data_IF_906075765811
#
_entry.id   IF_906075765811
#
_cell.length_a   1.000
_cell.length_b   1.000
_cell.length_c   1.000
_cell.angle_alpha   90.00
_cell.angle_beta   90.00
_cell.angle_gamma   90.00
#
_symmetry.space_group_name_H-M   'P 1'
#
loop_
_entity.id
_entity.type
_entity.pdbx_description
1 polymer ?
#
# COMPACT_ATOMS: atom_id res chain seq x y z
N UNK A 1 7.72 5.29 -0.45
CA UNK A 1 6.86 5.94 -0.51
C UNK A 1 5.67 6.29 0.34
N UNK A 2 4.97 6.94 0.83
CA UNK A 2 4.05 7.09 1.98
C UNK A 2 2.65 6.33 1.31
N UNK A 3 1.93 5.50 1.81
CA UNK A 3 0.26 5.07 1.54
C UNK A 3 -0.27 6.24 2.77
N UNK A 4 -1.45 6.59 2.25
CA UNK A 4 -2.40 7.12 2.82
C UNK A 4 -3.55 6.84 3.12
N UNK A 5 -3.95 7.34 4.49
CA UNK A 5 -5.45 6.94 5.00
C UNK A 5 -6.64 8.24 4.60
N UNK A 6 -7.48 8.47 4.51
CA UNK A 6 -8.41 9.10 3.98
C UNK A 6 -9.32 9.10 4.77
N UNK A 7 -10.00 9.59 5.70
CA UNK A 7 -10.67 9.53 6.79
C UNK A 7 -11.49 11.10 7.22
N UNK A 8 -12.72 11.43 7.09
CA UNK A 8 -12.98 12.69 7.72
C UNK A 8 -12.88 13.79 8.65
N UNK A 9 -11.75 13.99 9.18
CA UNK A 9 -11.27 14.96 10.00
C UNK A 9 -12.15 16.32 10.44
N UNK A 10 -13.70 15.62 10.52
CA UNK A 10 -14.61 16.70 11.80
C UNK A 10 -14.31 16.55 12.91
N UNK A 11 -14.36 17.47 13.67
CA UNK A 11 -14.92 16.89 15.02
C UNK A 11 -16.08 16.89 15.09
N UNK A 12 -16.47 15.84 15.51
CA UNK A 12 -17.51 15.64 16.42
C UNK A 12 -18.71 14.40 15.79
N UNK A 13 -18.33 13.83 15.29
CA UNK A 13 -19.32 12.27 14.35
C UNK A 13 -18.55 11.19 14.38
N UNK A 14 -18.07 10.76 15.32
CA UNK A 14 -18.11 9.55 15.88
C UNK A 14 -16.19 9.62 16.57
N UNK A 15 -15.72 8.06 17.19
CA UNK A 15 -14.47 8.32 17.77
C UNK A 15 -13.66 7.43 16.49
N UNK A 16 -13.88 6.86 15.63
CA UNK A 16 -13.04 6.10 15.04
C UNK A 16 -11.80 6.31 14.59
N UNK A 17 -11.93 7.85 14.58
CA UNK A 17 -10.22 8.25 13.86
C UNK A 17 -9.67 7.90 15.21
N UNK A 18 -10.30 8.91 16.12
CA UNK A 18 -9.50 9.45 17.45
C UNK A 18 -9.17 7.68 18.32
N UNK A 19 -10.43 6.99 18.23
CA UNK A 19 -9.77 5.42 18.59
C UNK A 19 -9.15 4.26 17.62
N UNK A 20 -9.42 4.34 16.96
CA UNK A 20 -9.16 3.03 16.04
C UNK A 20 -8.01 3.62 15.02
N UNK A 21 -8.13 5.16 13.97
CA UNK A 21 -7.31 5.07 12.96
C UNK A 21 -5.42 5.63 13.53
N UNK A 22 -6.26 6.79 14.11
CA UNK A 22 -4.68 7.55 14.47
C UNK A 22 -3.65 6.19 15.03
N UNK A 23 -4.04 5.79 16.50
CA UNK A 23 -3.60 4.31 16.87
C UNK A 23 -2.64 3.40 15.74
N UNK A 24 -3.67 3.28 14.89
CA UNK A 24 -3.15 1.89 13.77
C UNK A 24 -2.35 3.06 13.07
N UNK A 25 -2.42 3.87 12.27
CA UNK A 25 -1.09 5.04 11.73
C UNK A 25 -0.18 5.13 12.74
N UNK A 26 -0.14 5.14 14.12
CA UNK A 26 0.89 5.13 15.03
C UNK A 26 1.58 4.03 14.77
N UNK A 27 1.01 2.66 14.77
CA UNK A 27 1.64 1.38 14.85
C UNK A 27 2.09 1.38 13.54
N UNK A 28 2.00 1.57 12.56
CA UNK A 28 2.45 1.43 11.14
C UNK A 28 3.96 1.91 11.21
N UNK A 29 3.77 3.38 11.87
CA UNK A 29 5.09 3.77 11.64
C UNK A 29 5.99 3.48 12.85
N UNK A 30 5.73 2.67 13.50
CA UNK A 30 6.67 2.02 14.43
C UNK A 30 7.48 0.70 13.74
N UNK A 31 6.18 -0.05 12.80
CA UNK A 31 7.01 -0.94 11.40
C UNK A 31 7.78 -0.12 10.62
N UNK A 32 8.39 0.87 10.56
CA UNK A 32 8.77 1.44 9.92
C UNK A 32 7.92 1.54 8.03
N UNK A 33 6.60 1.74 8.40
CA UNK A 33 5.44 1.29 7.38
C UNK A 33 5.05 3.41 7.65
N UNK A 34 5.92 3.91 6.41
CA UNK A 34 4.93 5.55 6.21
C UNK A 34 3.63 5.59 5.77
N UNK A 35 2.60 5.95 6.94
CA UNK A 35 1.54 6.19 6.98
C UNK A 35 1.19 7.59 7.05
N UNK A 36 0.27 8.34 6.49
CA UNK A 36 -0.29 9.71 6.71
C UNK A 36 -2.06 10.15 6.27
N UNK A 37 -2.56 10.45 7.98
CA UNK A 37 -3.77 10.80 8.19
C UNK A 37 -4.40 10.87 9.01
N UNK A 38 -5.28 10.82 9.59
CA UNK A 38 -6.36 11.08 8.37
C UNK A 38 -6.90 12.29 7.66
N UNK A 39 -7.04 12.17 6.36
CA UNK A 39 -7.40 13.57 5.67
C UNK A 39 -8.65 13.23 5.59
N UNK A 40 -9.71 14.74 5.49
CA UNK A 40 -10.37 14.76 4.73
C UNK A 40 -10.85 14.18 3.14
N UNK A 41 -11.33 13.74 2.99
CA UNK A 41 -11.92 13.09 1.46
C UNK A 41 -11.90 14.22 0.56
N UNK A 42 -12.56 15.64 0.70
CA UNK A 42 -13.03 16.68 0.19
C UNK A 42 -12.02 17.61 0.20
N UNK A 43 -10.67 17.92 1.21
CA UNK A 43 -10.11 18.90 1.28
C UNK A 43 -8.43 17.84 -0.17
N UNK A 44 -8.38 16.19 0.67
CA UNK A 44 -7.64 15.57 0.16
C UNK A 44 -7.28 15.42 -1.68
N UNK A 45 -8.48 15.44 -1.84
CA UNK A 45 -9.20 14.81 -3.48
C UNK A 45 -9.03 16.96 -4.14
N UNK A 46 -9.42 17.85 -3.23
CA UNK A 46 -9.73 19.20 -4.08
C UNK A 46 -8.32 19.77 -4.05
N UNK A 47 -7.59 19.79 -3.28
CA UNK A 47 -5.81 19.97 -2.89
C UNK A 47 -5.16 19.20 -4.00
N UNK A 48 -5.51 18.47 -4.24
CA UNK A 48 -4.47 17.62 -5.27
C UNK A 48 -3.33 16.73 -4.43
N UNK A 49 -3.38 16.47 -3.30
CA UNK A 49 -2.43 15.85 -2.43
C UNK A 49 -2.29 14.40 -2.94
N UNK A 50 -3.20 13.74 -3.45
CA UNK A 50 -2.98 12.57 -4.14
C UNK A 50 -1.93 11.96 -4.95
N UNK A 51 -1.28 12.89 -5.58
CA UNK A 51 -0.36 13.11 -6.12
C UNK A 51 1.06 12.76 -5.28
N UNK A 52 0.88 12.90 -4.37
CA UNK A 52 2.64 13.03 -3.56
C UNK A 52 2.80 11.57 -2.95
N UNK A 53 1.64 10.58 -3.02
CA UNK A 53 1.37 9.37 -2.88
C UNK A 53 1.30 8.03 -3.28
N UNK A 54 1.87 7.27 -3.20
CA UNK A 54 1.82 5.83 -4.02
C UNK A 54 0.81 4.94 -3.81
N UNK A 55 0.00 5.20 -2.49
CA UNK A 55 -1.41 4.56 -2.47
C UNK A 55 -2.55 5.20 -1.60
N UNK A 56 -3.48 4.88 -1.55
CA UNK A 56 -4.34 5.34 -0.75
C UNK A 56 -5.48 4.85 -0.48
N UNK A 57 -6.12 4.73 0.65
CA UNK A 57 -6.58 4.15 1.74
C UNK A 57 -7.85 4.79 1.88
N UNK A 58 -8.96 4.66 1.40
CA UNK A 58 -10.18 4.97 1.79
C UNK A 58 -11.39 4.22 2.24
N UNK A 59 -12.04 5.02 3.77
CA UNK A 59 -12.60 3.95 4.63
C UNK A 59 -13.93 3.74 4.03
N UNK A 60 -14.71 4.46 3.13
CA UNK A 60 -15.84 4.04 2.47
C UNK A 60 -15.77 3.92 0.83
N UNK A 61 -16.51 3.25 -0.08
CA UNK A 61 -16.32 3.08 -1.33
C UNK A 61 -16.53 4.38 -1.87
N UNK A 62 -17.27 5.12 -2.04
CA UNK A 62 -17.71 6.34 -2.33
C UNK A 62 -16.71 7.51 -2.29
N UNK A 63 -15.62 7.51 -1.30
CA UNK A 63 -14.70 8.19 -1.46
C UNK A 63 -13.54 7.88 -1.93
N UNK A 64 -13.57 6.54 -2.51
CA UNK A 64 -11.98 6.39 -3.36
C UNK A 64 -12.85 6.48 -4.75
N UNK A 65 -14.19 5.94 -4.94
CA UNK A 65 -14.58 5.52 -6.63
C UNK A 65 -14.88 6.56 -7.22
N UNK A 66 -15.25 7.96 -6.55
CA UNK A 66 -16.23 8.79 -7.50
C UNK A 66 -15.01 9.86 -7.53
N UNK A 67 -13.49 9.95 -6.66
CA UNK A 67 -12.36 10.84 -7.60
C UNK A 67 -11.85 9.79 -7.69
N UNK A 68 -11.77 8.56 -8.49
CA UNK A 68 -11.11 7.92 -9.08
C UNK A 68 -11.92 7.70 -10.39
N UNK A 69 -13.21 7.66 -10.50
CA UNK A 69 -13.88 8.03 -12.28
C UNK A 69 -13.65 9.02 -12.62
N UNK A 70 -13.69 10.56 -11.52
CA UNK A 70 -13.69 11.93 -12.21
C UNK A 70 -12.29 11.87 -12.48
N UNK A 71 -11.11 11.20 -12.41
CA UNK A 71 -9.70 11.26 -13.18
C UNK A 71 -9.39 9.95 -13.85
N UNK A 72 -9.95 8.77 -13.76
CA UNK A 72 -9.74 7.87 -14.38
C UNK A 72 -10.36 7.38 -15.24
N UNK A 73 -10.92 7.63 -16.09
CA UNK A 73 -12.11 6.99 -16.84
C UNK A 73 -12.18 5.66 -17.28
N UNK A 74 -11.02 5.06 -18.12
CA UNK A 74 -11.11 4.21 -19.67
C UNK A 74 -10.13 2.91 -18.86
N UNK A 75 -9.48 3.00 -17.78
CA UNK A 75 -8.58 2.14 -17.62
C UNK A 75 -8.38 1.63 -16.08
N UNK A 76 -9.54 1.41 -15.68
CA UNK A 76 -10.01 1.05 -14.18
C UNK A 76 -10.01 -0.23 -14.13
N UNK A 77 -9.53 -0.86 -12.78
CA UNK A 77 -9.57 -2.35 -12.77
C UNK A 77 -9.52 -2.37 -11.21
N UNK A 78 -11.14 -3.44 -10.79
CA UNK A 78 -11.06 -3.79 -9.70
C UNK A 78 -10.29 -4.65 -9.62
N UNK A 79 -9.61 -4.80 -8.05
CA UNK A 79 -9.65 -6.08 -7.59
C UNK A 79 -9.35 -6.62 -6.09
N UNK A 80 -9.93 -7.89 -6.16
CA UNK A 80 -10.33 -8.17 -5.15
C UNK A 80 -9.23 -8.79 -4.25
N UNK A 81 -8.84 -8.41 -3.11
CA UNK A 81 -7.60 -8.84 -1.91
C UNK A 81 -8.35 -9.61 -0.99
N UNK A 82 -7.63 -10.99 -0.39
CA UNK A 82 -7.92 -11.77 0.40
C UNK A 82 -8.59 -12.37 0.39
N UNK A 83 -9.14 -13.29 -1.22
CA UNK A 83 -10.12 -14.31 -1.69
C UNK A 83 -8.93 -15.58 -1.58
N UNK A 84 -8.78 -16.56 -1.78
CA UNK A 84 -8.35 -17.77 -2.11
C UNK A 84 -8.70 -17.86 -3.32
N UNK A 85 -9.20 -17.12 -3.89
CA UNK A 85 -9.03 -17.12 -5.49
C UNK A 85 -8.84 -15.67 -6.34
N UNK A 86 -8.87 -15.82 -7.45
CA UNK A 86 -8.22 -14.07 -8.02
C UNK A 86 -9.32 -14.03 -8.37
N UNK A 87 -10.01 -12.63 -8.11
CA UNK A 87 -11.28 -11.55 -8.67
C UNK A 87 -10.82 -10.15 -9.04
N UNK A 88 -10.61 -10.10 -10.22
CA UNK A 88 -10.55 -8.82 -11.11
C UNK A 88 -11.47 -8.62 -11.62
N UNK A 89 -12.25 -7.53 -12.03
CA UNK A 89 -13.54 -6.80 -12.71
C UNK A 89 -13.25 -5.66 -13.33
N UNK A 90 -13.62 -5.54 -14.51
CA UNK A 90 -13.60 -4.04 -15.23
C UNK A 90 -13.83 -3.01 -14.14
N UNK A 91 -13.56 -1.59 -14.28
CA UNK A 91 -13.98 -0.81 -13.21
C UNK A 91 -14.87 -0.01 -13.69
N UNK A 92 -15.82 -0.06 -14.87
CA UNK A 92 -16.39 0.80 -15.79
C UNK A 92 -17.96 0.06 -15.11
N UNK A 93 -18.99 1.66 -15.21
CA UNK A 93 -20.50 1.31 -15.34
C UNK A 93 -21.11 0.77 -16.41
N UNK A 94 -22.46 0.48 -15.63
CA UNK A 94 -23.31 -0.45 -16.75
C UNK A 94 -23.82 0.32 -17.98
N UNK A 95 -23.61 0.18 -18.76
CA UNK A 95 -23.77 1.09 -20.02
C UNK A 95 -24.77 0.66 -21.09
N UNK A 96 -26.26 0.31 -20.74
CA UNK A 96 -27.46 -0.14 -21.30
C UNK A 96 -27.96 0.73 -22.43
N UNK A 97 -27.44 1.95 -22.56
CA UNK A 97 -27.71 2.85 -23.99
C UNK A 97 -27.49 2.35 -25.01
N UNK A 98 -25.70 1.66 -24.81
CA UNK A 98 -24.95 1.41 -26.19
C UNK A 98 -25.30 0.07 -26.28
N UNK A 99 -26.01 -0.93 -25.16
CA UNK A 99 -26.21 -2.24 -25.87
C UNK A 99 -26.60 -2.57 -27.55
N UNK A 100 -25.52 -3.76 -27.66
CA UNK A 100 -25.72 -4.35 -29.00
C UNK A 100 -25.55 -3.02 -29.92
N UNK A 101 -24.95 -1.66 -29.70
CA UNK A 101 -24.40 -0.98 -30.77
C UNK A 101 -22.80 -0.78 -31.20
N UNK A 102 -21.80 -2.42 -30.48
CA UNK A 102 -20.60 -2.17 -31.03
C UNK A 102 -19.90 -1.38 -30.71
N UNK A 103 -20.46 -0.06 -29.59
CA UNK A 103 -19.54 1.03 -29.46
C UNK A 103 -18.78 1.13 -27.67
N UNK A 104 -18.71 0.39 -27.09
CA UNK A 104 -18.11 0.09 -25.76
C UNK A 104 -17.15 -0.16 -26.08
N UNK A 105 -15.82 0.24 -24.92
CA UNK A 105 -14.86 0.12 -24.89
C UNK A 105 -14.22 -1.10 -23.96
N UNK A 106 -13.69 -2.04 -24.80
CA UNK A 106 -13.58 -2.87 -24.05
C UNK A 106 -11.93 -2.72 -23.12
N UNK A 107 -11.33 -2.04 -23.27
CA UNK A 107 -9.80 -1.62 -22.31
C UNK A 107 -9.94 -1.90 -20.82
N UNK A 108 -10.62 -1.40 -20.00
CA UNK A 108 -10.95 -1.82 -18.52
C UNK A 108 -11.13 -3.36 -18.31
N UNK A 109 -12.31 -3.99 -19.09
CA UNK A 109 -12.05 -5.47 -19.88
C UNK A 109 -10.66 -6.07 -19.72
N UNK A 110 -10.18 -5.83 -20.63
CA UNK A 110 -8.78 -6.40 -20.94
C UNK A 110 -8.06 -5.92 -20.33
N UNK A 111 -7.91 -5.15 -19.26
CA UNK A 111 -6.49 -4.62 -18.35
C UNK A 111 -7.20 -5.56 -17.23
N UNK A 112 -8.27 -5.79 -16.46
CA UNK A 112 -8.54 -6.59 -15.85
C UNK A 112 -8.27 -8.33 -16.33
N UNK A 113 -8.15 -8.59 -16.93
CA UNK A 113 -7.74 -10.42 -17.61
C UNK A 113 -6.76 -9.98 -17.62
N UNK A 114 -5.50 -9.69 -18.06
CA UNK A 114 -4.13 -9.01 -17.77
C UNK A 114 -3.71 -9.63 -16.15
N UNK A 115 -4.08 -8.31 -15.47
CA UNK A 115 -3.94 -8.05 -14.57
C UNK A 115 -4.31 -9.87 -13.38
N UNK A 116 -5.46 -10.25 -13.91
CA UNK A 116 -5.59 -11.46 -12.84
C UNK A 116 -4.17 -12.84 -13.77
N UNK A 117 -4.25 -12.65 -15.18
CA UNK A 117 -3.07 -13.27 -15.09
C UNK A 117 -1.57 -13.25 -14.53
N UNK A 118 -1.51 -11.92 -14.07
CA UNK A 118 -0.23 -11.62 -13.71
C UNK A 118 -0.30 -12.06 -12.15
N UNK A 119 -1.36 -11.72 -11.60
CA UNK A 119 -1.30 -12.21 -10.18
C UNK A 119 -1.87 -13.62 -10.22
N UNK A 120 -2.12 -14.42 -10.85
CA UNK A 120 -2.05 -15.80 -10.75
C UNK A 120 -0.62 -16.30 -10.77
N UNK A 121 0.47 -15.56 -11.81
CA UNK A 121 1.79 -16.04 -12.09
C UNK A 121 2.32 -16.06 -10.81
N UNK A 122 2.33 -14.45 -10.64
CA UNK A 122 3.19 -14.05 -9.37
C UNK A 122 3.00 -15.22 -8.13
N UNK A 123 1.34 -14.87 -7.78
CA UNK A 123 1.17 -15.80 -6.60
C UNK A 123 2.03 -17.58 -6.78
N UNK A 124 1.75 -18.22 -8.09
CA UNK A 124 1.96 -19.47 -8.22
C UNK A 124 3.66 -19.40 -7.86
N UNK A 125 4.59 -18.22 -8.46
CA UNK A 125 5.91 -18.36 -8.30
C UNK A 125 6.40 -17.87 -6.74
N UNK A 126 5.22 -17.04 -6.31
CA UNK A 126 5.69 -17.11 -4.57
C UNK A 126 5.38 -17.92 -3.81
N UNK A 127 4.21 -19.19 -4.43
CA UNK A 127 4.19 -20.50 -3.47
C UNK A 127 5.06 -21.37 -3.84
N UNK A 128 5.59 -21.31 -4.63
CA UNK A 128 6.70 -22.30 -5.51
C UNK A 128 7.58 -22.40 -4.52
N UNK A 129 8.62 -20.39 -4.82
CA UNK A 129 9.53 -20.08 -3.61
C UNK A 129 9.44 -20.82 -2.17
N UNK A 130 8.48 -20.66 -1.58
CA UNK A 130 8.55 -20.64 -0.09
C UNK A 130 7.53 -21.96 0.32
N UNK A 131 7.09 -22.81 -0.85
CA UNK A 131 7.20 -24.23 -0.73
C UNK A 131 8.08 -25.42 0.28
N UNK A 132 9.34 -25.13 0.17
CA UNK A 132 10.64 -25.83 0.15
C UNK A 132 11.48 -25.01 0.74
N UNK A 133 11.85 -23.82 1.73
CA UNK A 133 12.46 -22.88 1.89
C UNK A 133 13.77 -23.57 2.56
N UNK A 134 15.05 -23.44 2.00
CA UNK A 134 16.54 -23.34 2.65
C UNK A 134 16.32 -23.10 4.05
N UNK A 135 16.58 -24.21 4.87
CA UNK A 135 16.97 -23.41 6.12
C UNK A 135 18.03 -22.59 6.82
N UNK A 136 17.60 -21.62 6.71
CA UNK A 136 18.61 -20.62 7.59
C UNK A 136 20.01 -21.16 8.29
N UNK A 137 20.94 -21.02 7.29
CA UNK A 137 21.85 -21.73 7.84
C UNK A 137 22.51 -20.92 9.34
N UNK A 138 22.18 -19.47 9.30
CA UNK A 138 22.84 -18.85 10.27
C UNK A 138 21.91 -18.30 11.53
N UNK A 139 22.16 -19.21 12.09
CA UNK A 139 21.51 -18.04 13.61
C UNK A 139 22.34 -17.23 13.12
N UNK A 140 20.81 -16.21 13.15
CA UNK A 140 21.61 -14.55 13.61
C UNK A 140 22.46 -14.56 15.15
N UNK A 141 23.57 -15.16 15.20
CA UNK A 141 24.66 -14.07 16.04
C UNK A 141 24.63 -13.16 15.71
N UNK A 142 23.88 -12.25 16.02
CA UNK A 142 24.37 -10.50 15.82
C UNK A 142 25.86 -10.58 15.61
N UNK A 143 26.51 -10.15 14.99
CA UNK A 143 28.08 -10.42 14.67
C UNK A 143 28.32 -8.94 16.07
N UNK A 144 29.01 -8.99 16.98
CA UNK A 144 28.99 -7.50 18.01
C UNK A 144 30.37 -7.42 17.46
N UNK A 145 31.02 -7.96 16.99
CA UNK A 145 32.42 -7.09 16.05
C UNK A 145 32.03 -5.75 15.24
N UNK A 146 30.82 -5.97 14.08
CA UNK A 146 30.54 -4.97 13.63
C UNK A 146 30.31 -3.55 14.74
N UNK A 147 29.91 -3.61 16.03
CA UNK A 147 29.15 -2.83 16.49
C UNK A 147 30.71 -1.87 17.26
N UNK A 148 31.81 -2.71 17.31
CA UNK A 148 33.34 -2.39 17.52
C UNK A 148 33.71 -1.49 16.47
N UNK A 149 33.91 -1.82 15.11
CA UNK A 149 34.44 -1.57 14.29
C UNK A 149 33.73 -0.27 13.54
N UNK A 150 32.25 0.24 14.13
CA UNK A 150 31.86 1.83 13.72
C UNK A 150 31.44 2.85 15.03
N UNK A 151 32.07 2.00 16.13
CA UNK A 151 31.93 3.58 17.29
C UNK A 151 33.03 4.35 17.02
N UNK A 152 32.66 5.38 16.45
CA UNK A 152 33.33 7.08 16.57
C UNK A 152 33.63 7.37 17.86
N UNK A 153 34.76 7.47 17.98
CA UNK A 153 35.53 7.74 19.27
C UNK A 153 34.74 8.75 19.49
N UNK A 154 34.07 9.12 20.78
CA UNK A 154 34.31 10.14 20.82
C UNK A 154 35.13 11.30 21.82
N UNK A 155 34.94 12.75 20.79
CA UNK A 155 36.12 13.79 20.88
C UNK A 155 36.11 13.62 22.74
N UNK A 156 37.58 13.27 22.72
CA UNK A 156 38.40 13.60 24.12
C UNK A 156 38.36 12.16 24.93
N UNK A 157 38.70 10.96 24.14
CA UNK A 157 38.69 9.77 24.73
C UNK A 157 40.47 9.46 24.59
N UNK A 158 41.23 9.01 25.79
CA UNK A 158 42.45 8.86 25.81
C UNK A 158 43.04 7.66 24.30
N UNK A 159 44.10 7.70 23.69
CA UNK A 159 44.17 6.65 22.66
C UNK A 159 44.51 5.26 23.34
N UNK A 160 43.57 3.94 22.85
CA UNK A 160 44.01 2.78 23.33
C UNK A 160 45.35 2.33 23.75
N UNK A 161 46.34 1.45 24.18
CA UNK A 161 47.05 1.40 24.52
C UNK A 161 47.53 0.16 23.31
N UNK A 162 48.53 0.34 22.62
CA UNK A 162 49.31 -0.75 21.54
C UNK A 162 48.72 -2.24 22.39
N UNK A 163 47.81 -3.63 21.77
CA UNK A 163 48.23 -4.65 22.10
C UNK A 163 49.76 -5.42 21.67
N UNK A 164 50.25 -6.08 23.42
CA UNK A 164 51.46 -6.86 23.27
C UNK A 164 50.52 -8.22 22.66
#
# INVERSE_FOLDING_TARGET
>A
MPSILAATKRKSCGKEESEIIIPAIDKLAEQGIQAFGPYAADEFFGKGYFSDFDGIMAMYHDQATTPFHSLYTEDGVIYTAGLPIIHTAANMAPSYSIAGCNEADESSFRQAVFLAIDAFQNRNSYDEAIENPLPKLYHEKRDESEKVRFSIPKKGGKPFPPKN
#
